data_IF_111934093551
#
_entry.id   IF_111934093551
#
_cell.length_a   1.000
_cell.length_b   1.000
_cell.length_c   1.000
_cell.angle_alpha   90.00
_cell.angle_beta   90.00
_cell.angle_gamma   90.00
#
_symmetry.space_group_name_H-M   'P 1'
#
loop_
_entity.id
_entity.type
_entity.pdbx_description
1 polymer ?
#
# COMPACT_ATOMS: atom_id res chain seq x y z
N UNK A 1 -57.13 -16.70 12.71
CA UNK A 1 -56.05 -17.57 11.53
C UNK A 1 -54.71 -16.89 12.10
N UNK A 2 -54.06 -16.91 12.65
CA UNK A 2 -52.19 -16.23 12.23
C UNK A 2 -52.14 -16.56 10.64
N UNK A 3 -51.28 -15.18 10.21
CA UNK A 3 -51.03 -15.50 8.72
C UNK A 3 -49.32 -15.87 9.06
N UNK A 4 -49.01 -16.96 8.14
CA UNK A 4 -47.45 -17.60 8.50
C UNK A 4 -46.48 -16.64 7.93
N UNK A 5 -45.84 -16.61 9.56
CA UNK A 5 -44.40 -15.95 9.07
C UNK A 5 -43.73 -16.17 7.98
N UNK A 6 -43.36 -15.12 7.09
CA UNK A 6 -42.34 -15.37 6.35
C UNK A 6 -41.23 -16.03 6.30
N UNK A 7 -40.78 -17.52 5.73
CA UNK A 7 -39.06 -17.97 6.09
C UNK A 7 -38.18 -17.23 5.74
N UNK A 8 -37.54 -16.70 6.42
CA UNK A 8 -35.98 -15.61 7.02
C UNK A 8 -35.45 -15.95 5.62
N UNK A 9 -34.90 -15.33 4.50
CA UNK A 9 -34.18 -15.69 3.91
C UNK A 9 -32.83 -15.48 4.53
N UNK A 10 -31.39 -16.41 4.17
CA UNK A 10 -30.13 -17.02 4.42
C UNK A 10 -29.86 -15.64 4.20
N UNK A 11 -28.87 -15.04 5.28
CA UNK A 11 -28.40 -14.01 4.59
C UNK A 11 -26.81 -14.38 4.24
N UNK A 12 -26.27 -13.45 2.89
CA UNK A 12 -25.15 -13.57 2.36
C UNK A 12 -24.23 -13.58 3.19
N UNK A 13 -22.94 -14.82 3.47
CA UNK A 13 -21.80 -14.44 4.20
C UNK A 13 -22.06 -14.98 5.61
N UNK A 14 -23.15 -15.08 6.04
CA UNK A 14 -23.35 -15.10 8.03
C UNK A 14 -22.74 -16.66 8.54
N UNK A 15 -23.11 -18.06 7.62
CA UNK A 15 -21.71 -18.79 8.18
C UNK A 15 -20.46 -19.21 7.82
N UNK A 16 -20.14 -18.42 6.30
CA UNK A 16 -18.70 -18.47 5.66
C UNK A 16 -18.46 -17.21 5.31
N UNK A 17 -17.91 -16.39 6.08
CA UNK A 17 -17.43 -15.02 5.90
C UNK A 17 -16.18 -15.20 4.84
N UNK A 18 -16.30 -13.85 3.92
CA UNK A 18 -15.11 -14.01 2.80
C UNK A 18 -14.11 -14.19 3.49
N UNK A 19 -13.34 -15.12 2.41
CA UNK A 19 -11.53 -15.47 3.31
C UNK A 19 -11.28 -13.84 2.61
N UNK A 20 -9.95 -13.22 3.52
CA UNK A 20 -9.13 -12.10 2.96
C UNK A 20 -8.84 -12.50 1.57
N UNK A 21 -8.06 -11.97 1.02
CA UNK A 21 -7.74 -11.86 -0.22
C UNK A 21 -5.88 -12.47 -0.31
N UNK A 22 -5.80 -13.31 -1.09
CA UNK A 22 -4.77 -14.56 -0.78
C UNK A 22 -3.41 -13.35 -1.30
N UNK A 23 -3.89 -12.76 -2.20
CA UNK A 23 -2.89 -11.80 -3.17
C UNK A 23 -2.72 -10.84 -2.28
N UNK A 24 -1.25 -9.77 -1.86
CA UNK A 24 -1.52 -8.63 -2.23
C UNK A 24 -1.95 -7.50 -2.44
N UNK A 25 -2.77 -6.19 -2.37
CA UNK A 25 -3.63 -5.29 -2.94
C UNK A 25 -2.05 -4.97 -3.88
N UNK A 26 -1.92 -5.25 -5.21
CA UNK A 26 -1.21 -4.25 -6.04
C UNK A 26 -1.02 -2.34 -5.59
N UNK A 27 0.11 -2.08 -5.04
CA UNK A 27 0.62 -1.09 -5.02
C UNK A 27 0.54 0.05 -6.16
N UNK A 28 -0.63 1.16 -5.48
CA UNK A 28 -0.64 2.01 -6.86
C UNK A 28 0.55 2.62 -7.68
N UNK A 29 0.61 2.97 -8.47
CA UNK A 29 1.51 3.81 -9.82
C UNK A 29 1.36 5.13 -9.10
N UNK A 30 2.49 5.84 -7.97
CA UNK A 30 2.49 7.11 -8.11
C UNK A 30 3.30 7.28 -9.19
N UNK A 31 2.88 8.43 -9.44
CA UNK A 31 3.72 9.82 -10.40
C UNK A 31 5.10 10.10 -9.89
N UNK A 32 6.18 10.04 -10.77
CA UNK A 32 7.48 10.46 -10.03
C UNK A 32 7.33 12.12 -9.53
N UNK A 33 8.16 12.19 -8.51
CA UNK A 33 8.19 13.77 -7.81
C UNK A 33 8.24 14.88 -9.49
N UNK A 34 7.39 15.63 -9.34
CA UNK A 34 7.54 16.57 -10.53
C UNK A 34 9.17 17.38 -10.53
N UNK A 35 9.77 17.08 -9.00
CA UNK A 35 10.78 18.51 -9.32
C UNK A 35 11.92 17.18 -8.29
N UNK A 36 12.79 16.28 -9.44
CA UNK A 36 13.61 15.61 -8.55
C UNK A 36 14.89 16.16 -8.15
N UNK A 37 15.77 16.12 -6.74
CA UNK A 37 16.57 16.69 -6.15
C UNK A 37 17.68 16.97 -6.90
N UNK A 38 18.43 17.83 -7.22
CA UNK A 38 19.90 17.59 -7.59
C UNK A 38 20.28 16.97 -7.20
N UNK A 39 21.45 16.52 -8.31
CA UNK A 39 22.13 15.35 -8.08
C UNK A 39 23.28 15.65 -6.65
N UNK A 40 23.54 14.33 -5.84
CA UNK A 40 24.33 14.57 -5.01
C UNK A 40 25.29 14.90 -5.16
N UNK A 41 26.67 16.46 -4.66
CA UNK A 41 27.92 16.94 -5.38
C UNK A 41 28.91 15.84 -4.23
N UNK A 42 29.45 15.59 -5.27
CA UNK A 42 31.10 14.73 -4.51
C UNK A 42 31.63 15.44 -3.33
N UNK A 43 31.42 15.14 -2.40
CA UNK A 43 32.50 15.60 -1.27
C UNK A 43 33.64 16.07 -1.38
N UNK A 44 34.05 17.21 -0.90
CA UNK A 44 35.51 18.16 -1.24
C UNK A 44 36.53 17.07 -1.21
N UNK A 45 37.19 17.12 -2.56
CA UNK A 45 38.86 16.04 -2.70
C UNK A 45 39.99 16.74 -1.56
N UNK A 46 39.21 16.23 0.15
CA UNK A 46 40.94 17.37 0.93
C UNK A 46 42.26 16.38 0.29
N UNK A 47 42.67 17.94 -0.52
CA UNK A 47 43.81 17.60 -0.49
C UNK A 47 45.06 17.58 0.64
N UNK A 48 46.03 16.35 0.65
CA UNK A 48 46.98 15.83 1.32
C UNK A 48 47.48 17.05 1.80
N UNK A 49 47.85 17.36 3.35
CA UNK A 49 48.68 18.48 3.94
C UNK A 49 50.08 18.68 3.18
N UNK A 50 50.24 19.36 2.99
CA UNK A 50 51.71 20.06 2.14
C UNK A 50 52.68 19.74 3.28
N UNK A 51 53.92 19.07 3.76
CA UNK A 51 54.93 19.21 4.63
C UNK A 51 55.52 19.89 4.36
N UNK A 52 56.05 21.12 4.67
CA UNK A 52 57.15 22.34 4.31
C UNK A 52 58.52 21.78 5.31
#
# INVERSE_FOLDING_TARGET
MSSPIPARTPEPNIDKPPLPPTEPVPIPEQEPPENLPPPMEDPPQTAPPVVA
#
